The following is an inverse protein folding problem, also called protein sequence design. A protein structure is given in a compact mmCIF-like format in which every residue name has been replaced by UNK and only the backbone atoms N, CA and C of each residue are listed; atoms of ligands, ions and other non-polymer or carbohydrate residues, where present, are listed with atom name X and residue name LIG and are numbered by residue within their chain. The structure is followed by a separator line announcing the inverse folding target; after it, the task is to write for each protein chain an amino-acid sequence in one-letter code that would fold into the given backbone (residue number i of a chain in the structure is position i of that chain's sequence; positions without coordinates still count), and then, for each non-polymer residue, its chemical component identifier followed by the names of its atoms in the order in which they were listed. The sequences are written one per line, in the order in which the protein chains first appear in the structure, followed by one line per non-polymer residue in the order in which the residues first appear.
data_IF_143191630602
#
_entry.id   IF_143191630602
#
_cell.length_a   1.000
_cell.length_b   1.000
_cell.length_c   1.000
_cell.angle_alpha   90.00
_cell.angle_beta   90.00
_cell.angle_gamma   90.00
#
_symmetry.space_group_name_H-M   'P 1'
#
loop_
_entity.id
_entity.type
_entity.pdbx_description
1 polymer ?
#
# COMPACT_ATOMS: atom_id res chain seq x y z
N UNK A 1 -14.11 3.73 -7.08
CA UNK A 1 -13.95 5.06 -6.88
C UNK A 1 -12.71 5.00 -8.12
N UNK A 2 -12.57 6.01 -9.09
CA UNK A 2 -11.80 6.18 -9.90
C UNK A 2 -10.42 6.41 -9.01
N UNK A 3 -9.43 5.49 -9.59
CA UNK A 3 -7.90 5.88 -8.86
C UNK A 3 -7.12 7.15 -9.16
N UNK A 4 -7.69 7.90 -10.16
CA UNK A 4 -7.76 8.93 -10.64
C UNK A 4 -8.30 10.04 -9.94
N UNK A 5 -8.48 10.55 -8.92
CA UNK A 5 -9.83 11.33 -8.16
C UNK A 5 -10.25 12.70 -9.48
N UNK A 6 -9.48 13.38 -10.50
CA UNK A 6 -9.56 14.27 -11.01
C UNK A 6 -10.66 14.47 -12.57
N UNK A 7 -11.45 15.32 -12.05
CA UNK A 7 -12.31 15.22 -13.11
C UNK A 7 -11.50 15.96 -14.65
N UNK A 8 -11.78 15.80 -15.73
CA UNK A 8 -11.81 16.59 -17.39
C UNK A 8 -11.67 18.34 -16.71
N UNK A 9 -12.87 18.74 -16.37
CA UNK A 9 -12.88 20.19 -15.38
C UNK A 9 -11.82 19.99 -14.88
N UNK A 10 -11.23 19.71 -13.82
CA UNK A 10 -10.18 19.63 -12.53
C UNK A 10 -8.54 20.04 -13.26
N UNK A 11 -8.99 19.14 -14.40
CA UNK A 11 -7.55 18.97 -15.06
C UNK A 11 -7.37 20.66 -15.88
N UNK A 12 -8.86 20.69 -16.72
CA UNK A 12 -8.51 21.88 -17.25
C UNK A 12 -8.58 23.10 -16.81
N UNK A 13 -8.55 23.27 -15.23
CA UNK A 13 -8.62 24.21 -14.49
C UNK A 13 -7.28 24.33 -14.12
N UNK A 14 -6.72 23.09 -13.26
CA UNK A 14 -5.15 23.10 -13.22
C UNK A 14 -4.24 23.41 -14.23
N UNK A 15 -4.54 23.24 -15.52
CA UNK A 15 -3.68 23.65 -16.33
C UNK A 15 -3.81 25.17 -16.69
N UNK A 16 -4.85 25.83 -16.49
CA UNK A 16 -5.13 26.95 -17.18
C UNK A 16 -4.65 27.65 -15.79
N UNK A 17 -4.38 27.41 -14.86
CA UNK A 17 -3.81 27.73 -13.64
C UNK A 17 -2.20 28.18 -13.81
N UNK A 18 -1.70 26.85 -14.40
CA UNK A 18 -0.71 27.43 -14.66
C UNK A 18 0.49 27.71 -15.63
N UNK A 19 -0.77 28.24 -17.06
CA UNK A 19 -0.46 28.38 -18.60
C UNK A 19 -0.41 27.15 -19.63
N UNK A 20 -0.41 25.90 -19.07
CA UNK A 20 -0.32 25.04 -20.00
C UNK A 20 -1.52 24.56 -20.75
N UNK A 21 -1.28 24.19 -22.20
CA UNK A 21 -2.45 23.81 -23.20
C UNK A 21 -2.75 22.73 -23.14
N UNK A 22 -1.90 21.47 -22.22
CA UNK A 22 -2.04 19.79 -22.20
C UNK A 22 -0.94 19.16 -21.26
N UNK A 23 -1.49 18.06 -20.73
CA UNK A 23 -0.70 17.34 -19.96
C UNK A 23 0.36 16.95 -20.29
N UNK A 24 0.58 16.63 -21.72
CA UNK A 24 1.77 16.49 -22.59
C UNK A 24 3.19 17.68 -22.45
N UNK A 25 2.75 18.85 -22.39
CA UNK A 25 3.36 20.00 -22.14
C UNK A 25 4.08 20.17 -20.52
N UNK A 26 3.37 19.33 -20.14
CA UNK A 26 4.51 18.84 -18.58
C UNK A 26 5.11 18.11 -18.58
N UNK A 27 5.30 17.51 -19.67
CA UNK A 27 6.97 16.71 -19.78
C UNK A 27 7.70 16.54 -21.00
N UNK A 28 7.63 18.05 -21.31
CA UNK A 28 8.58 18.49 -22.08
C UNK A 28 10.12 18.73 -22.19
N UNK A 29 10.21 18.89 -20.53
CA UNK A 29 12.17 18.36 -20.22
C UNK A 29 12.64 17.06 -20.63
N UNK A 30 11.56 15.92 -20.51
CA UNK A 30 11.83 14.30 -20.92
C UNK A 30 12.21 14.19 -22.54
N UNK A 31 13.45 14.36 -22.85
CA UNK A 31 13.91 14.01 -23.98
C UNK A 31 13.23 13.13 -24.97
N UNK A 32 12.84 13.01 -25.86
CA UNK A 32 12.21 12.05 -26.45
C UNK A 32 12.49 10.71 -26.64
N UNK A 33 14.02 10.79 -26.83
CA UNK A 33 14.36 8.89 -27.04
C UNK A 33 14.36 8.59 -25.64
N UNK A 34 14.09 8.97 -24.50
CA UNK A 34 13.73 8.25 -23.19
C UNK A 34 12.16 8.28 -23.01
N UNK A 35 11.42 8.91 -23.87
CA UNK A 35 9.73 8.36 -23.80
C UNK A 35 9.47 7.17 -24.03
N UNK A 36 8.90 6.32 -23.56
CA UNK A 36 8.79 4.78 -23.76
C UNK A 36 7.31 4.90 -24.45
N UNK A 37 7.12 4.59 -25.80
CA UNK A 37 6.01 4.37 -26.42
C UNK A 37 5.04 3.37 -25.63
N UNK A 38 3.96 2.90 -26.29
CA UNK A 38 2.55 1.76 -25.53
C UNK A 38 3.70 1.06 -25.08
N UNK A 39 2.83 0.31 -23.85
CA UNK A 39 3.65 -0.88 -23.10
C UNK A 39 2.54 -1.95 -23.70
N UNK A 40 3.54 -2.67 -24.51
CA UNK A 40 3.09 -3.93 -25.58
C UNK A 40 2.95 -5.39 -24.71
N UNK A 41 4.04 -5.11 -23.58
CA UNK A 41 3.61 -6.38 -22.63
C UNK A 41 2.92 -6.26 -21.63
N UNK A 42 2.18 -5.37 -21.57
CA UNK A 42 0.82 -4.99 -20.36
C UNK A 42 -0.58 -5.40 -20.83
N UNK A 43 -1.17 -6.03 -20.83
CA UNK A 43 -2.32 -6.29 -20.81
C UNK A 43 -3.33 -5.08 -20.86
N UNK A 44 -4.51 -5.08 -21.26
CA UNK A 44 -5.86 -4.03 -21.21
C UNK A 44 -6.05 -4.09 -20.01
N UNK A 45 -6.59 -3.16 -19.30
CA UNK A 45 -7.25 -3.01 -17.93
C UNK A 45 -8.00 -3.60 -17.84
N UNK A 46 -8.48 -4.22 -16.74
CA UNK A 46 -9.46 -5.22 -16.26
C UNK A 46 -10.68 -4.28 -15.58
N UNK A 47 -11.99 -4.49 -15.75
CA UNK A 47 -12.83 -3.94 -14.43
C UNK A 47 -12.45 -4.79 -12.82
N UNK A 48 -12.72 -4.01 -12.05
CA UNK A 48 -12.31 -4.17 -10.73
C UNK A 48 -12.89 -5.88 -10.05
N UNK A 49 -14.23 -5.87 -10.56
CA UNK A 49 -14.55 -7.34 -10.10
C UNK A 49 -14.12 -8.56 -11.07
N UNK A 50 -13.42 -7.87 -12.23
CA UNK A 50 -12.75 -9.08 -12.49
C UNK A 50 -11.50 -9.18 -11.94
N UNK A 51 -10.91 -8.34 -11.75
CA UNK A 51 -9.25 -8.85 -11.40
C UNK A 51 -9.41 -8.95 -9.85
N UNK A 52 -10.67 -8.96 -9.42
CA UNK A 52 -10.69 -9.79 -7.72
C UNK A 52 -11.29 -11.05 -8.27
N UNK A 53 -12.54 -11.49 -9.31
CA UNK A 53 -12.23 -12.74 -9.50
C UNK A 53 -10.96 -13.76 -10.07
N UNK A 54 -10.06 -12.94 -10.87
CA UNK A 54 -8.93 -13.43 -11.64
C UNK A 54 -8.51 -13.95 -10.30
N UNK A 55 -7.63 -12.78 -9.39
CA UNK A 55 -6.93 -13.13 -7.91
C UNK A 55 -7.21 -14.17 -6.93
N UNK A 56 -8.55 -14.44 -7.11
CA UNK A 56 -9.07 -15.20 -6.08
C UNK A 56 -8.96 -16.70 -7.03
N UNK A 57 -9.79 -16.48 -8.17
CA UNK A 57 -9.00 -18.05 -8.99
C UNK A 57 -7.46 -18.51 -8.92
N UNK A 58 -6.58 -17.83 -8.90
CA UNK A 58 -5.00 -17.73 -8.89
C UNK A 58 -4.98 -18.63 -7.37
N UNK A 59 -5.32 -17.83 -6.49
CA UNK A 59 -4.61 -18.16 -5.00
C UNK A 59 -5.52 -19.33 -4.35
N UNK A 60 -7.15 -19.72 -5.04
CA UNK A 60 -7.30 -21.26 -5.11
C UNK A 60 -6.23 -22.27 -5.34
N UNK A 61 -5.13 -21.81 -6.77
CA UNK A 61 -4.66 -23.16 -7.36
C UNK A 61 -3.42 -22.98 -6.01
N UNK A 62 -3.10 -22.47 -5.34
CA UNK A 62 -1.45 -22.74 -4.36
C UNK A 62 -2.09 -24.01 -3.08
N UNK A 63 -3.73 -23.92 -3.11
CA UNK A 63 -4.44 -24.95 -2.30
C UNK A 63 -3.85 -24.27 -0.74
N UNK A 64 -4.68 -25.65 0.06
CA UNK A 64 -4.17 -25.11 1.75
C UNK A 64 -3.30 -26.15 2.47
N UNK A 65 -2.53 -25.92 3.05
CA UNK A 65 -1.91 -27.10 3.75
C UNK A 65 -1.39 -27.22 4.86
N UNK A 66 -1.62 -27.75 5.58
CA UNK A 66 -0.99 -28.09 7.34
C UNK A 66 0.32 -27.77 6.85
N UNK A 67 1.60 -26.95 7.37
CA UNK A 67 2.60 -27.08 7.03
C UNK A 67 3.75 -26.94 8.70
N UNK A 68 4.11 -27.69 8.61
CA UNK A 68 5.16 -28.24 10.28
C UNK A 68 6.90 -28.22 9.60
N UNK A 69 7.43 -27.67 8.27
CA UNK A 69 8.35 -27.56 8.07
C UNK A 69 9.52 -26.43 8.81
N UNK A 70 8.64 -25.60 9.62
CA UNK A 70 9.11 -24.62 10.45
C UNK A 70 10.13 -23.89 9.58
N UNK A 71 11.41 -23.23 10.36
CA UNK A 71 12.60 -22.63 9.57
C UNK A 71 12.34 -21.01 9.95
N UNK A 72 11.52 -20.83 10.58
CA UNK A 72 11.55 -19.33 11.22
C UNK A 72 10.27 -18.66 10.89
N UNK A 73 9.49 -19.89 10.28
CA UNK A 73 7.69 -19.25 9.65
C UNK A 73 6.76 -20.46 10.90
N UNK A 74 6.03 -20.01 11.36
CA UNK A 74 5.01 -21.48 12.03
C UNK A 74 3.70 -21.11 11.74
N UNK A 75 2.59 -21.67 11.56
CA UNK A 75 1.22 -21.34 11.45
C UNK A 75 0.97 -20.86 13.08
N UNK A 76 0.55 -19.91 13.05
CA UNK A 76 -0.78 -19.38 14.31
C UNK A 76 -1.96 -19.06 13.84
N UNK A 77 -2.64 -18.59 15.70
CA UNK A 77 -3.85 -18.18 15.01
C UNK A 77 -3.86 -16.90 14.98
N UNK A 78 -4.01 -16.31 13.94
CA UNK A 78 -4.55 -14.77 13.72
C UNK A 78 -6.25 -14.39 14.68
N UNK A 79 -6.71 -14.03 15.49
CA UNK A 79 -7.61 -13.35 16.01
C UNK A 79 -8.40 -12.34 15.13
N UNK A 80 -9.64 -13.11 14.92
CA UNK A 80 -10.51 -12.65 14.32
C UNK A 80 -10.83 -10.65 14.27
N UNK A 81 -10.50 -10.33 15.11
CA UNK A 81 -10.43 -8.82 15.54
C UNK A 81 -9.09 -8.10 14.96
N UNK A 82 -7.97 -8.76 14.69
CA UNK A 82 -6.88 -8.61 13.83
C UNK A 82 -6.92 -7.73 12.23
N UNK A 83 -7.91 -8.51 11.42
CA UNK A 83 -8.15 -8.53 10.68
C UNK A 83 -9.42 -7.40 10.08
N UNK A 84 -9.88 -6.72 11.27
CA UNK A 84 -10.68 -5.38 11.30
C UNK A 84 -9.99 -4.61 11.44
N UNK A 85 -9.22 -4.13 12.54
CA UNK A 85 -8.23 -3.43 12.57
C UNK A 85 -6.77 -2.93 11.71
N UNK A 86 -6.84 -4.42 10.77
CA UNK A 86 -5.37 -4.07 10.10
C UNK A 86 -6.18 -3.55 8.55
N UNK A 87 -7.33 -3.78 8.33
CA UNK A 87 -8.09 -3.01 7.16
C UNK A 87 -8.92 -1.34 7.20
N UNK A 88 -8.63 -1.16 8.53
CA UNK A 88 -8.82 0.33 8.96
C UNK A 88 -8.09 1.45 7.97
N UNK A 89 -8.33 2.53 7.22
CA UNK A 89 -7.92 3.50 6.79
C UNK A 89 -6.66 4.19 7.17
N UNK A 90 -7.30 4.26 8.41
CA UNK A 90 -5.94 5.21 9.80
C UNK A 90 -5.01 4.35 10.09
N UNK A 91 -4.85 3.20 10.04
CA UNK A 91 -3.55 2.32 10.08
C UNK A 91 -3.07 1.97 9.05
N UNK A 92 -3.66 1.97 7.62
CA UNK A 92 -3.34 1.18 6.51
C UNK A 92 -2.68 2.34 5.23
N UNK A 93 -3.19 3.56 5.28
CA UNK A 93 -2.80 4.63 4.76
C UNK A 93 -1.81 5.76 5.46
N UNK A 94 -1.79 5.77 6.73
CA UNK A 94 -0.84 6.47 7.33
C UNK A 94 0.24 5.83 7.16
N UNK A 95 1.86 6.57 6.86
CA UNK A 95 3.43 6.70 6.66
C UNK A 95 3.58 6.55 7.85
N UNK A 96 4.93 6.73 7.41
CA UNK A 96 5.70 7.12 9.03
C UNK A 96 5.53 8.22 9.53
N UNK A 97 5.28 8.42 11.17
CA UNK A 97 4.90 8.86 12.04
C UNK A 97 5.94 10.29 12.06
N UNK A 98 6.35 10.72 10.89
CA UNK A 98 6.97 12.19 11.37
C UNK A 98 6.29 13.33 12.08
N UNK A 99 5.32 13.03 12.26
CA UNK A 99 4.79 14.60 12.80
C UNK A 99 3.44 13.95 14.37
N UNK A 100 4.20 13.78 15.42
CA UNK A 100 4.52 13.01 16.18
C UNK A 100 2.87 13.68 16.96
N UNK A 101 2.28 15.01 16.70
CA UNK A 101 0.95 15.41 17.77
C UNK A 101 -0.02 14.65 16.81
N UNK A 102 0.06 14.23 15.52
CA UNK A 102 -0.73 13.53 14.31
C UNK A 102 -0.71 12.32 14.52
N UNK A 103 0.08 11.76 15.17
CA UNK A 103 0.60 10.36 15.15
C UNK A 103 0.84 9.56 16.25
N UNK A 104 -0.07 9.59 17.48
CA UNK A 104 0.12 9.06 18.94
C UNK A 104 -0.32 7.94 18.43
N UNK A 105 -1.20 7.65 18.30
CA UNK A 105 -2.19 6.15 18.34
C UNK A 105 -0.84 4.96 17.85
N UNK A 106 0.05 5.64 16.43
CA UNK A 106 0.78 4.61 15.68
C UNK A 106 2.25 4.25 16.82
N UNK A 107 2.41 5.57 17.34
CA UNK A 107 3.20 5.48 18.46
C UNK A 107 3.29 5.01 19.35
N UNK A 108 1.86 5.15 20.64
CA UNK A 108 1.81 4.16 21.24
C UNK A 108 2.07 2.79 21.08
N UNK A 109 1.15 2.43 19.78
CA UNK A 109 0.98 0.71 19.34
C UNK A 109 3.02 0.52 19.14
N UNK A 110 3.55 1.27 18.72
CA UNK A 110 5.04 1.04 18.46
C UNK A 110 5.31 0.76 20.02
N UNK A 111 5.12 1.65 20.39
CA UNK A 111 5.93 1.66 22.31
C UNK A 111 5.93 0.17 23.31
N UNK A 112 4.59 0.18 22.69
CA UNK A 112 3.59 -1.13 23.28
C UNK A 112 4.35 -2.42 22.70
N UNK A 113 4.68 -2.74 21.22
CA UNK A 113 5.40 -3.92 20.64
C UNK A 113 7.04 -3.76 21.27
N UNK A 114 8.04 -2.30 21.60
CA UNK A 114 8.97 -2.35 22.27
C UNK A 114 9.34 -2.78 23.50
N UNK A 115 8.33 -2.59 24.59
CA UNK A 115 7.73 -3.04 25.49
C UNK A 115 7.36 -4.44 25.59
N UNK A 116 6.39 -5.11 24.57
CA UNK A 116 6.86 -6.43 24.56
C UNK A 116 8.12 -7.10 24.44
N UNK A 117 8.38 -6.33 23.23
CA UNK A 117 10.27 -7.48 22.97
C UNK A 117 11.06 -7.08 24.08
N UNK A 118 10.96 -5.77 24.92
CA UNK A 118 12.24 -6.15 25.61
C UNK A 118 11.93 -6.96 26.69
N UNK A 119 10.71 -7.12 27.12
CA UNK A 119 9.94 -8.16 28.15
C UNK A 119 10.08 -9.39 27.88
N UNK A 120 9.81 -9.83 26.50
CA UNK A 120 9.93 -11.19 26.06
C UNK A 120 11.67 -11.58 26.22
N UNK A 121 12.30 -10.44 25.66
CA UNK A 121 13.89 -11.16 25.59
C UNK A 121 14.55 -10.91 26.74
N UNK A 122 14.19 -9.57 27.52
CA UNK A 122 14.82 -9.44 28.65
C UNK A 122 16.24 -8.50 28.45
N UNK A 123 16.03 -7.77 27.15
CA UNK A 123 17.11 -6.82 26.94
C UNK A 123 16.72 -5.41 27.71
N UNK A 124 17.41 -4.13 27.20
CA UNK A 124 17.28 -3.14 28.12
C UNK A 124 16.23 -2.58 26.77
N UNK A 125 16.37 -2.38 25.52
CA UNK A 125 16.13 -1.71 24.36
C UNK A 125 15.54 -2.82 23.31
N UNK A 126 14.40 -1.90 22.44
CA UNK A 126 14.03 -2.57 21.19
C UNK A 126 14.05 -1.52 20.39
N UNK A 127 13.61 -1.60 19.08
CA UNK A 127 13.47 -0.55 17.63
C UNK A 127 12.16 -1.18 17.34
N UNK A 128 11.83 -0.45 16.56
CA UNK A 128 10.03 -0.65 16.27
C UNK A 128 9.79 -1.13 15.09
N UNK A 129 10.64 -2.64 15.24
CA UNK A 129 10.33 -4.14 14.17
C UNK A 129 11.30 -4.80 14.47
#
# INVERSE_FOLDING_TARGET
MPFIPHTPEDVSSMLGAIGAASIEDLFDEIPPALKTGKLKDVPDGLPEMAVTRLMQERALADGFWSNFIGAGVYEHHIPAAIWQITTRGEFYSAYTPYQAEASQGTLQLIYEYQTMMTRLTGLDVSNAS
#
